data_IF_757844163056
#
_entry.id   IF_757844163056
#
_cell.length_a   1.000
_cell.length_b   1.000
_cell.length_c   1.000
_cell.angle_alpha   90.00
_cell.angle_beta   90.00
_cell.angle_gamma   90.00
#
_symmetry.space_group_name_H-M   'P 1'
#
loop_
_entity.id
_entity.type
_entity.pdbx_description
1 polymer ?
#
# COMPACT_ATOMS: atom_id res chain seq x y z
N UNK A 1 -2.06 -13.06 -4.05
CA UNK A 1 -1.70 -14.43 -4.81
C UNK A 1 -1.79 -13.46 -6.27
N UNK A 2 -2.98 -13.39 -6.62
CA UNK A 2 -3.60 -12.82 -7.94
C UNK A 2 -2.51 -12.66 -8.33
N UNK A 3 -1.56 -10.96 -8.21
CA UNK A 3 -0.90 -9.81 -8.78
C UNK A 3 0.47 -10.45 -8.89
N UNK A 4 0.70 -11.97 -8.20
CA UNK A 4 2.29 -11.96 -8.27
C UNK A 4 2.14 -13.31 -9.45
N UNK A 5 0.91 -14.18 -9.66
CA UNK A 5 0.43 -14.45 -10.80
C UNK A 5 0.33 -13.98 -11.78
N UNK A 6 -0.73 -13.23 -11.81
CA UNK A 6 -1.22 -12.52 -13.06
C UNK A 6 0.09 -11.18 -13.47
N UNK A 7 0.50 -10.67 -12.19
CA UNK A 7 1.04 -9.40 -12.71
C UNK A 7 -0.14 -7.97 -12.34
N UNK A 8 0.50 -6.80 -12.84
CA UNK A 8 -0.31 -5.67 -12.95
C UNK A 8 -1.03 -5.25 -11.32
N UNK A 9 -2.30 -4.66 -11.25
CA UNK A 9 -2.98 -4.51 -10.58
C UNK A 9 -4.38 -5.11 -10.11
N UNK A 10 -4.53 -6.03 -9.06
CA UNK A 10 -6.18 -7.07 -9.25
C UNK A 10 -6.53 -7.05 -8.40
N UNK A 11 -8.48 -6.84 -8.72
CA UNK A 11 -9.16 -6.55 -7.56
C UNK A 11 -9.68 -7.90 -7.87
N UNK A 12 -9.86 -8.72 -6.43
CA UNK A 12 -10.77 -9.90 -6.14
C UNK A 12 -12.17 -9.46 -6.06
N UNK A 13 -13.06 -10.15 -6.72
CA UNK A 13 -14.56 -9.79 -6.61
C UNK A 13 -14.87 -11.17 -5.95
N UNK A 14 -14.54 -12.18 -6.18
CA UNK A 14 -15.01 -13.23 -5.31
C UNK A 14 -13.82 -14.56 -5.32
N UNK A 15 -13.79 -15.29 -4.10
CA UNK A 15 -13.24 -16.11 -3.99
C UNK A 15 -13.80 -17.48 -3.97
N UNK A 16 -15.23 -17.50 -4.08
CA UNK A 16 -16.18 -18.62 -4.29
C UNK A 16 -17.41 -18.26 -5.30
N UNK A 17 -17.49 -18.58 -6.82
CA UNK A 17 -15.77 -19.14 -7.21
C UNK A 17 -15.07 -18.11 -7.55
N UNK A 18 -13.81 -18.35 -7.55
CA UNK A 18 -13.08 -17.11 -7.53
C UNK A 18 -12.93 -16.77 -8.88
N UNK A 19 -12.78 -15.24 -8.89
CA UNK A 19 -13.15 -14.21 -9.68
C UNK A 19 -12.03 -13.23 -9.61
N UNK A 20 -11.20 -12.78 -10.78
CA UNK A 20 -10.38 -12.49 -10.49
C UNK A 20 -10.26 -10.76 -11.79
N UNK A 21 -10.10 -9.91 -10.85
CA UNK A 21 -10.59 -8.27 -12.28
C UNK A 21 -9.12 -7.81 -12.98
N UNK A 22 -8.26 -7.69 -13.87
CA UNK A 22 -7.26 -6.78 -13.85
C UNK A 22 -8.21 -5.34 -13.41
N UNK A 23 -6.83 -4.39 -13.13
CA UNK A 23 -6.97 -3.04 -13.47
C UNK A 23 -6.15 -2.11 -13.75
N UNK A 24 -6.21 -1.16 -14.69
CA UNK A 24 -5.38 -0.52 -15.59
C UNK A 24 -4.58 -0.08 -14.43
N UNK A 25 -3.57 0.54 -14.77
CA UNK A 25 -2.57 1.19 -13.96
C UNK A 25 -1.71 2.06 -14.65
N UNK A 26 -2.04 3.86 -13.92
CA UNK A 26 -1.16 4.48 -14.48
C UNK A 26 0.27 4.41 -15.18
N UNK A 27 0.69 4.91 -16.06
CA UNK A 27 2.07 4.43 -16.84
C UNK A 27 3.21 5.41 -15.67
N UNK A 28 3.34 6.16 -15.06
CA UNK A 28 3.99 6.84 -14.20
C UNK A 28 3.89 6.01 -12.72
N UNK A 29 2.68 4.90 -12.29
CA UNK A 29 3.11 5.05 -10.84
C UNK A 29 4.05 3.93 -10.64
N UNK A 30 4.11 4.48 -9.68
CA UNK A 30 5.79 3.83 -8.89
C UNK A 30 5.64 3.25 -7.41
N UNK A 31 5.79 2.00 -6.86
CA UNK A 31 5.90 1.50 -5.42
C UNK A 31 7.32 1.80 -4.30
N UNK A 32 7.34 2.84 -3.81
CA UNK A 32 8.26 2.33 -2.76
C UNK A 32 8.27 1.43 -1.42
N UNK A 33 8.43 0.73 -1.56
CA UNK A 33 8.30 0.26 -0.31
C UNK A 33 9.84 -0.38 0.67
N UNK A 34 9.43 0.35 2.37
CA UNK A 34 10.32 0.15 3.15
C UNK A 34 9.84 -1.71 3.56
N UNK A 35 10.75 -2.12 3.67
CA UNK A 35 10.51 -3.73 4.78
C UNK A 35 11.92 -3.79 5.70
N UNK A 36 10.99 -3.54 7.40
CA UNK A 36 11.57 -3.63 8.73
C UNK A 36 12.01 -5.13 8.70
N UNK A 37 13.36 -5.37 8.79
CA UNK A 37 13.84 -6.98 9.51
C UNK A 37 13.00 -7.12 10.94
N UNK A 38 11.61 -6.87 11.14
CA UNK A 38 11.08 -7.31 12.04
C UNK A 38 10.26 -8.30 11.94
N UNK A 39 9.82 -9.07 12.69
CA UNK A 39 8.33 -10.25 12.18
C UNK A 39 7.08 -9.61 13.19
N UNK A 40 6.17 -9.93 12.34
CA UNK A 40 4.85 -9.35 12.73
C UNK A 40 4.15 -10.48 11.98
N UNK A 41 3.95 -11.49 13.08
CA UNK A 41 2.77 -12.19 13.09
C UNK A 41 1.13 -12.36 12.01
N UNK A 42 1.35 -13.16 11.46
CA UNK A 42 -0.56 -12.76 10.20
C UNK A 42 -1.06 -12.88 10.89
N UNK A 43 -0.92 -13.70 11.98
CA UNK A 43 -2.32 -14.35 12.80
C UNK A 43 -2.37 -13.12 14.13
N UNK A 44 -1.15 -12.75 14.49
CA UNK A 44 -1.40 -11.63 15.39
C UNK A 44 -2.10 -10.03 14.95
N UNK A 45 -1.29 -9.75 13.70
CA UNK A 45 -2.02 -8.82 12.94
C UNK A 45 -3.19 -9.25 12.12
N UNK A 46 -3.76 -10.38 12.15
CA UNK A 46 -5.44 -10.56 12.15
C UNK A 46 -6.37 -10.52 13.16
N UNK A 47 -5.78 -10.86 14.55
CA UNK A 47 -6.62 -10.93 15.49
C UNK A 47 -6.60 -9.56 16.19
N UNK A 48 -5.81 -7.97 16.16
CA UNK A 48 -5.67 -7.00 16.32
C UNK A 48 -7.13 -6.21 16.02
N UNK A 49 -7.53 -7.00 14.63
CA UNK A 49 -8.64 -6.31 13.87
C UNK A 49 -10.00 -6.28 14.78
N UNK A 50 -10.85 -5.29 14.63
CA UNK A 50 -12.12 -5.49 15.01
C UNK A 50 -13.20 -6.28 14.61
N UNK A 51 -14.16 -7.27 15.38
CA UNK A 51 -14.99 -8.23 14.67
C UNK A 51 -15.92 -6.97 14.07
N UNK A 52 -16.56 -5.91 14.36
CA UNK A 52 -16.96 -5.40 13.46
C UNK A 52 -16.84 -3.98 13.84
N UNK A 53 -17.14 -2.92 12.54
CA UNK A 53 -17.41 -1.11 11.81
C UNK A 53 -18.60 -0.90 12.52
N UNK A 54 -18.56 0.49 12.52
CA UNK A 54 -19.39 1.63 12.41
C UNK A 54 -20.13 1.20 11.16
N UNK A 55 -21.05 1.25 10.51
CA UNK A 55 -22.10 1.36 9.56
C UNK A 55 -21.11 3.04 8.59
N UNK A 56 -20.80 4.04 8.88
CA UNK A 56 -20.27 4.92 8.42
C UNK A 56 -18.86 5.06 8.42
N UNK A 57 -18.14 3.77 8.87
CA UNK A 57 -16.60 3.47 8.48
C UNK A 57 -16.80 2.46 7.58
N UNK A 58 -17.88 1.57 7.04
CA UNK A 58 -18.18 1.15 5.92
C UNK A 58 -18.43 1.97 4.61
N UNK A 59 -19.25 2.54 5.33
CA UNK A 59 -19.51 3.83 3.65
C UNK A 59 -18.46 4.41 3.27
N UNK A 60 -17.76 5.35 4.37
CA UNK A 60 -16.66 5.53 3.82
C UNK A 60 -15.36 5.08 3.18
N UNK A 61 -15.01 3.69 4.09
CA UNK A 61 -14.02 2.49 2.90
C UNK A 61 -14.58 2.32 1.59
N UNK A 62 -15.61 1.96 1.51
CA UNK A 62 -16.02 1.63 0.17
C UNK A 62 -16.16 2.38 -0.56
N UNK A 63 -16.71 4.08 -0.48
CA UNK A 63 -16.20 5.21 -1.05
C UNK A 63 -15.01 5.31 -1.60
N UNK A 64 -13.84 5.39 -0.31
CA UNK A 64 -12.29 5.14 -0.67
C UNK A 64 -11.85 4.01 -2.27
N UNK A 65 -12.39 2.33 -2.08
CA UNK A 65 -12.14 1.64 -3.10
C UNK A 65 -13.19 1.86 -4.03
N UNK A 66 -14.17 2.25 -4.42
CA UNK A 66 -14.65 2.74 -5.37
C UNK A 66 -13.96 3.55 -6.20
N UNK A 67 -13.53 5.12 -5.97
CA UNK A 67 -12.65 6.36 -5.98
C UNK A 67 -11.63 5.66 -6.96
N UNK A 68 -10.41 4.02 -5.79
CA UNK A 68 -9.42 4.35 -6.23
C UNK A 68 -9.44 3.38 -7.66
N UNK A 69 -10.69 2.71 -7.88
CA UNK A 69 -10.84 2.15 -9.06
C UNK A 69 -11.25 2.76 -10.14
N UNK A 70 -11.99 3.70 -9.68
CA UNK A 70 -12.02 4.87 -10.69
C UNK A 70 -10.43 5.65 -11.25
N UNK A 71 -9.84 6.20 -10.48
CA UNK A 71 -8.81 6.29 -10.57
C UNK A 71 -7.34 6.16 -11.61
N UNK A 72 -7.62 4.72 -11.04
CA UNK A 72 -7.14 4.13 -11.58
C UNK A 72 -7.38 3.64 -13.19
N UNK A 73 -8.89 3.43 -13.59
CA UNK A 73 -9.32 3.96 -15.03
C UNK A 73 -8.94 5.15 -15.34
N UNK A 74 -8.97 6.24 -14.74
CA UNK A 74 -9.12 7.34 -15.10
C UNK A 74 -7.87 8.03 -15.31
N UNK A 75 -6.61 7.05 -15.18
CA UNK A 75 -5.36 7.71 -14.67
C UNK A 75 -5.28 9.00 -13.53
N UNK A 76 -6.43 9.42 -12.82
CA UNK A 76 -6.29 10.66 -12.01
C UNK A 76 -5.79 10.45 -11.07
N UNK A 77 -4.30 10.75 -10.76
CA UNK A 77 -3.46 11.04 -9.42
C UNK A 77 -3.97 11.59 -8.23
N UNK A 78 -4.77 13.36 -8.70
CA UNK A 78 -5.23 13.26 -7.51
C UNK A 78 -6.55 12.30 -6.83
N UNK A 79 -7.36 12.20 -7.46
CA UNK A 79 -8.13 10.86 -7.08
C UNK A 79 -7.59 9.68 -6.70
N UNK A 80 -6.83 9.21 -6.58
CA UNK A 80 -5.62 8.55 -6.57
C UNK A 80 -5.46 8.22 -4.87
N UNK A 81 -4.79 9.52 -4.89
CA UNK A 81 -4.17 10.63 -3.64
C UNK A 81 -5.30 10.63 -2.52
N UNK A 82 -6.11 10.87 -3.06
CA UNK A 82 -7.41 11.24 -2.37
C UNK A 82 -8.15 9.67 -1.58
N UNK A 83 -8.51 8.77 -2.48
CA UNK A 83 -8.42 7.65 -1.94
C UNK A 83 -8.14 6.39 -1.41
N UNK A 84 -6.47 6.81 -1.24
CA UNK A 84 -5.43 5.57 -0.59
C UNK A 84 -5.44 6.36 0.72
N UNK A 85 -7.00 5.97 1.18
CA UNK A 85 -6.91 5.53 3.00
C UNK A 85 -7.89 4.86 3.64
N UNK A 86 -7.09 4.37 4.37
CA UNK A 86 -7.79 2.75 5.10
C UNK A 86 -8.61 3.02 6.70
N UNK A 87 -9.28 3.48 6.36
CA UNK A 87 -10.13 3.63 7.83
C UNK A 87 -10.76 2.33 8.75
N UNK A 88 -10.69 1.60 8.12
CA UNK A 88 -11.04 -0.03 8.90
C UNK A 88 -9.77 -0.84 9.38
N UNK A 89 -8.59 -0.92 8.63
CA UNK A 89 -7.21 -1.67 8.86
C UNK A 89 -5.92 -0.80 9.28
N UNK A 90 -5.85 -0.51 8.59
CA UNK A 90 -4.52 0.49 9.09
C UNK A 90 -4.58 0.80 10.64
N UNK A 91 -6.13 2.00 10.87
CA UNK A 91 -6.17 2.22 12.67
C UNK A 91 -4.98 1.57 13.49
N UNK A 92 -5.83 -0.07 13.31
CA UNK A 92 -5.52 -1.15 14.38
C UNK A 92 -3.81 -1.61 14.54
N UNK A 93 -3.37 -1.81 12.87
CA UNK A 93 -2.46 -2.45 12.87
C UNK A 93 -0.98 -1.58 12.62
N UNK A 94 -1.24 -0.29 12.38
CA UNK A 94 -0.15 0.38 12.91
C UNK A 94 0.70 0.27 13.78
N UNK A 95 -0.17 0.14 15.45
CA UNK A 95 0.80 0.28 16.74
C UNK A 95 2.04 -0.59 16.50
N UNK A 96 1.70 -1.98 15.86
CA UNK A 96 2.28 -3.11 15.50
C UNK A 96 3.65 -2.92 14.66
N UNK A 97 3.64 -1.56 13.98
CA UNK A 97 4.84 -1.07 12.81
C UNK A 97 5.32 0.19 13.62
N UNK A 98 7.03 -0.15 13.50
CA UNK A 98 7.51 1.24 14.23
C UNK A 98 7.94 2.12 13.31
N UNK A 99 7.99 3.42 13.89
CA UNK A 99 7.55 5.16 13.10
C UNK A 99 6.69 4.82 11.96
N UNK A 100 5.43 3.83 11.85
CA UNK A 100 4.64 3.67 10.57
C UNK A 100 3.82 5.25 10.30
N UNK A 101 3.46 6.08 11.49
CA UNK A 101 2.65 7.31 11.73
C UNK A 101 3.83 8.51 11.30
N UNK A 102 5.15 8.28 11.68
CA UNK A 102 6.57 9.51 11.10
C UNK A 102 6.68 8.83 9.40
N UNK A 103 6.51 8.02 9.06
CA UNK A 103 7.05 7.54 7.57
C UNK A 103 5.50 8.00 7.00
N UNK A 104 4.34 7.60 7.24
CA UNK A 104 3.10 8.42 6.77
C UNK A 104 3.01 9.73 6.44
N UNK A 105 3.41 11.21 7.86
CA UNK A 105 3.69 12.31 7.78
C UNK A 105 4.39 12.43 6.44
N UNK A 106 5.51 12.08 6.82
CA UNK A 106 7.32 12.75 5.94
C UNK A 106 7.19 12.19 4.58
N UNK A 107 6.59 10.88 4.34
CA UNK A 107 6.35 10.81 3.19
C UNK A 107 5.19 11.57 2.23
N UNK A 108 4.08 11.67 2.57
CA UNK A 108 3.07 12.73 2.09
C UNK A 108 3.55 13.77 2.22
N UNK A 109 4.39 14.28 2.96
CA UNK A 109 5.01 15.81 2.52
C UNK A 109 5.99 16.06 1.80
N UNK A 110 7.12 14.89 1.23
CA UNK A 110 7.29 14.62 0.45
C UNK A 110 6.60 14.61 -0.81
N UNK A 111 5.96 14.16 -1.01
CA UNK A 111 4.51 14.33 -1.99
C UNK A 111 3.94 12.64 -2.25
N UNK A 112 3.99 11.94 -1.86
CA UNK A 112 3.68 10.17 -2.13
C UNK A 112 2.35 10.50 -1.97
N UNK A 113 1.47 9.81 -3.24
CA UNK A 113 0.02 9.93 -3.56
C UNK A 113 -0.59 9.54 -2.41
N UNK A 114 0.12 8.49 -1.81
CA UNK A 114 -0.40 7.95 -0.86
C UNK A 114 0.52 6.67 -0.24
N UNK A 115 0.14 6.35 1.12
CA UNK A 115 0.98 5.50 2.27
C UNK A 115 0.30 4.66 2.87
N UNK A 116 0.46 3.57 2.74
CA UNK A 116 0.16 2.17 3.97
C UNK A 116 0.44 1.00 4.56
N UNK A 117 0.19 0.28 5.03
CA UNK A 117 0.61 -1.00 5.55
C UNK A 117 0.73 -2.14 4.01
N UNK A 118 1.74 -2.66 3.43
CA UNK A 118 1.96 -3.74 2.55
C UNK A 118 1.59 -4.95 3.15
N UNK A 119 0.60 -5.53 2.61
CA UNK A 119 -0.16 -6.94 3.35
C UNK A 119 -1.09 -6.92 4.92
N UNK A 120 -0.01 -7.78 5.54
CA UNK A 120 -0.12 -7.93 7.05
C UNK A 120 1.33 -6.83 8.11
N UNK A 121 1.99 -6.31 7.05
CA UNK A 121 2.82 -5.15 7.99
C UNK A 121 4.04 -6.35 8.45
N UNK A 122 5.75 -5.93 8.41
CA UNK A 122 5.75 -4.22 8.70
C UNK A 122 6.00 -3.87 7.43
N UNK A 123 5.99 -4.63 6.62
CA UNK A 123 6.41 -3.77 5.30
C UNK A 123 5.48 -2.37 5.22
N UNK A 124 6.09 -1.63 4.77
CA UNK A 124 5.09 -0.04 4.08
C UNK A 124 5.27 0.53 2.85
N UNK A 125 4.60 0.92 2.49
CA UNK A 125 4.52 1.17 0.73
C UNK A 125 4.24 2.22 0.67
N UNK A 126 4.75 3.24 -0.33
CA UNK A 126 4.30 4.30 -0.89
C UNK A 126 4.43 4.10 -2.24
N UNK A 127 3.09 4.71 -2.78
CA UNK A 127 2.75 5.13 -4.18
C UNK A 127 3.03 6.81 -4.42
N UNK A 128 3.85 6.80 -6.11
CA UNK A 128 4.50 7.91 -6.46
C UNK A 128 4.18 8.24 -8.01
N UNK A 129 4.15 9.36 -8.04
CA UNK A 129 3.98 9.88 -9.66
C UNK A 129 5.30 10.13 -10.18
N UNK A 130 6.11 9.01 -10.54
CA UNK A 130 7.38 8.68 -11.19
C UNK A 130 8.75 8.73 -10.28
N UNK A 131 9.53 7.85 -11.12
CA UNK A 131 10.85 7.40 -10.32
C UNK A 131 11.22 8.57 -9.66
N UNK A 132 11.49 9.38 -9.85
CA UNK A 132 12.61 10.63 -9.29
C UNK A 132 11.41 10.89 -8.09
N UNK A 133 10.16 11.13 -7.95
CA UNK A 133 9.35 11.37 -6.64
C UNK A 133 9.50 9.70 -5.71
N UNK A 134 9.53 8.60 -6.08
CA UNK A 134 9.94 7.26 -6.08
C UNK A 134 11.44 7.04 -4.88
N UNK A 135 12.12 7.77 -5.36
CA UNK A 135 13.45 7.96 -5.06
C UNK A 135 13.69 8.60 -3.75
N UNK A 136 12.66 10.29 -3.68
CA UNK A 136 12.97 11.22 -2.70
C UNK A 136 12.33 10.87 -1.63
N UNK A 137 11.02 9.56 -2.05
CA UNK A 137 10.42 9.30 -0.88
C UNK A 137 11.28 7.93 -0.25
N UNK A 138 12.00 7.44 -0.71
CA UNK A 138 12.93 6.00 -0.57
C UNK A 138 13.85 6.81 0.58
N UNK A 139 14.43 8.06 0.12
CA UNK A 139 15.67 9.05 0.76
C UNK A 139 14.72 9.36 2.70
N UNK A 140 13.93 9.59 2.20
CA UNK A 140 12.59 9.89 3.31
C UNK A 140 12.33 9.15 4.35
N UNK A 141 12.12 7.47 3.85
CA UNK A 141 11.84 6.39 4.41
C UNK A 141 13.68 6.06 4.83
N UNK A 142 14.48 6.35 4.29
CA UNK A 142 15.72 5.68 5.33
C UNK A 142 15.99 6.74 6.06
N UNK A 143 15.62 8.00 6.26
CA UNK A 143 15.94 8.68 7.31
C UNK A 143 15.40 9.15 8.13
N UNK A 144 14.40 8.29 8.51
CA UNK A 144 13.45 7.74 9.19
C UNK A 144 13.81 6.36 9.97
N UNK A 145 14.03 5.20 9.24
CA UNK A 145 14.52 3.99 9.79
C UNK A 145 15.97 4.22 10.38
N UNK A 146 17.14 4.73 9.57
CA UNK A 146 18.29 4.40 10.13
C UNK A 146 18.04 4.76 11.98
N UNK A 147 17.39 6.34 11.76
CA UNK A 147 17.52 6.31 13.49
C UNK A 147 16.90 5.42 14.57
N UNK A 148 16.01 4.51 13.69
CA UNK A 148 15.44 3.60 14.92
C UNK A 148 16.13 2.35 15.47
N UNK A 149 17.76 2.18 14.49
CA UNK A 149 18.16 1.04 15.00
C UNK A 149 17.67 -0.59 13.92
N UNK A 150 16.95 -0.93 13.95
CA UNK A 150 16.30 -1.61 12.76
C UNK A 150 16.94 -1.75 11.46
N UNK A 151 17.56 -3.04 11.38
CA UNK A 151 17.76 -2.98 9.90
C UNK A 151 16.65 -3.22 9.19
N UNK A 152 16.67 -2.71 7.59
CA UNK A 152 15.43 -2.91 6.33
C UNK A 152 16.65 -2.78 5.32
N UNK A 153 15.48 -2.63 4.14
CA UNK A 153 15.53 -3.10 3.06
C UNK A 153 14.53 -2.02 2.56
N UNK A 154 14.74 -1.02 1.64
CA UNK A 154 14.18 -0.10 0.80
C UNK A 154 13.89 -0.58 -0.81
N UNK A 155 13.25 -0.70 -1.46
CA UNK A 155 12.61 -1.35 -2.91
C UNK A 155 11.90 -0.28 -3.69
N UNK A 156 12.37 0.02 -4.53
CA UNK A 156 11.60 0.95 -5.83
C UNK A 156 11.19 0.10 -7.04
N UNK A 157 9.91 0.21 -7.23
CA UNK A 157 9.30 0.23 -9.04
C UNK A 157 8.55 0.46 -9.46
N UNK A 158 8.57 0.34 -11.23
CA UNK A 158 6.93 0.53 -11.19
C UNK A 158 5.95 -0.54 -11.12
N UNK A 159 4.77 -0.62 -11.40
CA UNK A 159 4.09 -2.09 -11.38
C UNK A 159 4.47 -3.01 -12.09
N UNK A 160 4.91 -4.25 -11.78
CA UNK A 160 5.20 -4.89 -12.01
C UNK A 160 3.82 -5.66 -13.46
N UNK A 161 3.76 -5.38 -14.25
CA UNK A 161 2.58 -5.92 -15.18
C UNK A 161 2.67 -7.45 -15.55
N UNK A 162 3.72 -8.14 -15.81
CA UNK A 162 4.29 -9.39 -16.36
C UNK A 162 3.52 -10.68 -15.50
N UNK A 163 4.15 -10.15 -14.07
CA UNK A 163 3.86 -11.07 -12.96
C UNK A 163 5.01 -12.14 -12.88
N UNK A 164 4.75 -13.86 -12.82
CA UNK A 164 5.59 -14.83 -13.08
C UNK A 164 5.99 -14.34 -14.50
N UNK A 165 7.47 -15.50 -14.39
CA UNK A 165 7.81 -15.40 -15.37
C UNK A 165 9.42 -16.77 -15.49
N UNK A 166 9.61 -17.26 -16.48
CA UNK A 166 10.49 -18.41 -16.10
C UNK A 166 11.67 -17.70 -16.58
N UNK A 167 12.84 -17.76 -15.75
CA UNK A 167 14.24 -17.64 -15.88
C UNK A 167 14.99 -18.47 -17.12
#
# INVERSE_FOLDING_TARGET
>A
IAPCIFGGFTLVKGVKPLEILELPTPSHLFATIIHPQIEIKTSEARAILPKEIPLSNAIEQWANVGSLVHALHTSNYNLLSASLKDIIVEPYRKQLIPEFDTIKSKTLEAGALGVGISGSGPSIFALCNGETLADKVAETMYSVYQKSGIDFNIHISPINKQGIKVI
#
